data_IF_709340791687
#
_entry.id   IF_709340791687
#
_cell.length_a   1.000
_cell.length_b   1.000
_cell.length_c   1.000
_cell.angle_alpha   90.00
_cell.angle_beta   90.00
_cell.angle_gamma   90.00
#
_symmetry.space_group_name_H-M   'P 1'
#
loop_
_entity.id
_entity.type
_entity.pdbx_description
1 polymer ?
#
# COMPACT_ATOMS: atom_id res chain seq x y z
N UNK A 1 -7.37 -17.22 27.15
CA UNK A 1 -7.64 -16.53 25.12
C UNK A 1 -8.45 -15.79 24.98
N UNK A 2 -9.94 -15.62 25.55
CA UNK A 2 -10.53 -14.71 25.70
C UNK A 2 -9.92 -13.42 25.82
N UNK A 3 -9.53 -13.38 27.33
CA UNK A 3 -9.31 -11.67 27.42
C UNK A 3 -7.98 -11.39 26.27
N UNK A 4 -7.20 -12.30 26.08
CA UNK A 4 -6.28 -11.88 25.09
C UNK A 4 -6.54 -11.12 23.53
N UNK A 5 -7.54 -11.83 23.25
CA UNK A 5 -8.45 -11.56 21.94
C UNK A 5 -9.29 -10.14 22.13
N UNK A 6 -9.86 -9.82 23.54
CA UNK A 6 -10.41 -8.75 23.65
C UNK A 6 -9.44 -7.87 23.42
N UNK A 7 -8.41 -7.54 24.74
CA UNK A 7 -7.34 -6.60 24.27
C UNK A 7 -6.40 -6.36 23.18
N UNK A 8 -6.41 -7.44 22.25
CA UNK A 8 -6.22 -7.08 20.52
C UNK A 8 -7.05 -5.87 20.19
N UNK A 9 -8.13 -6.28 20.38
CA UNK A 9 -9.13 -5.72 19.63
C UNK A 9 -9.40 -4.29 20.22
N UNK A 10 -9.11 -4.04 21.47
CA UNK A 10 -9.07 -2.88 22.20
C UNK A 10 -8.21 -2.18 21.53
N UNK A 11 -6.52 -2.46 21.68
CA UNK A 11 -5.37 -2.14 21.19
C UNK A 11 -5.51 -1.59 19.79
N UNK A 12 -6.27 -2.83 18.89
CA UNK A 12 -6.26 -2.35 17.21
C UNK A 12 -7.07 -1.11 17.30
N UNK A 13 -8.28 -1.17 18.17
CA UNK A 13 -9.63 0.08 17.82
C UNK A 13 -8.47 1.37 18.39
N UNK A 14 -8.09 1.18 19.10
CA UNK A 14 -7.35 2.76 19.63
C UNK A 14 -6.06 3.11 18.60
N UNK A 15 -5.55 1.84 17.97
CA UNK A 15 -4.93 2.06 16.92
C UNK A 15 -5.35 2.93 15.29
N UNK A 16 -6.03 2.18 15.15
CA UNK A 16 -7.08 3.02 14.37
C UNK A 16 -8.04 3.94 14.46
N UNK A 17 -8.28 4.74 15.62
CA UNK A 17 -8.58 5.94 15.99
C UNK A 17 -7.89 7.11 16.10
N UNK A 18 -6.28 6.52 16.13
CA UNK A 18 -5.42 7.81 16.52
C UNK A 18 -4.81 7.89 14.95
N UNK A 19 -4.68 6.68 14.13
CA UNK A 19 -4.24 6.67 12.47
C UNK A 19 -5.67 7.45 11.80
N UNK A 20 -6.63 7.41 12.23
CA UNK A 20 -7.73 8.33 11.59
C UNK A 20 -7.62 9.94 11.92
N UNK A 21 -7.54 10.14 12.94
CA UNK A 21 -7.15 11.16 13.77
C UNK A 21 -5.83 11.89 13.52
N UNK A 22 -4.93 11.24 13.38
CA UNK A 22 -3.62 11.83 12.61
C UNK A 22 -3.58 12.40 11.35
N UNK A 23 -4.35 11.85 10.30
CA UNK A 23 -4.36 11.22 9.02
C UNK A 23 -5.63 12.79 8.98
N UNK A 24 -6.12 12.93 9.28
CA UNK A 24 -7.48 14.57 9.66
C UNK A 24 -6.47 15.69 10.24
N UNK A 25 -5.90 15.43 10.96
CA UNK A 25 -5.09 16.76 11.27
C UNK A 25 -3.66 17.09 10.43
N UNK A 26 -3.32 15.83 9.57
CA UNK A 26 -2.09 15.83 8.85
C UNK A 26 -3.07 16.60 7.43
N UNK A 27 -3.97 16.16 7.07
CA UNK A 27 -4.42 16.26 5.96
C UNK A 27 -5.17 18.11 5.48
N UNK A 28 -5.48 18.60 6.85
CA UNK A 28 -5.52 20.09 6.65
C UNK A 28 -4.31 21.33 6.30
N UNK A 29 -3.02 20.88 7.19
CA UNK A 29 -1.95 21.77 6.62
C UNK A 29 -1.49 21.15 5.50
N UNK A 30 -1.88 20.44 5.08
CA UNK A 30 -1.10 19.54 3.24
C UNK A 30 -2.04 20.18 2.50
N UNK A 31 -3.87 20.28 2.63
CA UNK A 31 -4.53 21.29 1.49
C UNK A 31 -4.20 22.35 1.70
N UNK A 32 -3.07 22.91 2.77
CA UNK A 32 -3.01 24.29 2.67
C UNK A 32 -1.87 24.35 1.99
N UNK A 33 -1.13 23.42 2.34
CA UNK A 33 0.45 23.68 1.54
C UNK A 33 0.47 23.62 0.03
N UNK A 34 -0.90 22.74 -0.33
CA UNK A 34 -1.61 22.65 -1.68
C UNK A 34 -1.43 23.98 -2.76
N UNK A 35 -2.36 24.32 -1.94
CA UNK A 35 -3.39 25.70 -2.46
C UNK A 35 -1.98 26.76 -2.35
N UNK A 36 -1.19 27.20 -1.27
CA UNK A 36 0.07 27.70 -1.73
C UNK A 36 0.98 27.46 -2.76
N UNK A 37 1.59 26.36 -3.03
CA UNK A 37 2.04 25.32 -4.23
C UNK A 37 1.48 26.36 -5.62
N UNK A 38 0.18 25.97 -5.58
CA UNK A 38 -0.75 26.59 -6.69
C UNK A 38 -0.66 28.32 -6.70
N UNK A 39 -0.42 28.70 -5.88
CA UNK A 39 -0.42 30.32 -5.59
C UNK A 39 0.66 30.83 -6.38
N UNK A 40 1.85 29.96 -5.81
CA UNK A 40 3.29 30.36 -6.20
C UNK A 40 3.59 29.82 -7.43
N UNK A 41 3.40 28.96 -7.96
CA UNK A 41 3.10 28.19 -9.03
C UNK A 41 3.00 29.75 -10.60
N UNK A 42 1.98 30.11 -10.05
CA UNK A 42 1.73 31.46 -11.05
C UNK A 42 3.09 32.22 -11.51
N UNK A 43 3.94 32.39 -10.65
CA UNK A 43 5.48 33.31 -10.64
C UNK A 43 6.28 32.06 -11.76
N UNK A 44 6.99 32.22 -13.12
CA UNK A 44 8.08 31.82 -13.59
C UNK A 44 9.51 30.94 -12.89
N UNK A 45 9.56 31.96 -12.60
CA UNK A 45 11.41 31.92 -11.70
C UNK A 45 10.89 30.61 -10.40
N UNK A 46 9.75 30.46 -9.86
CA UNK A 46 9.78 28.92 -8.98
C UNK A 46 9.20 27.87 -9.64
N UNK A 47 8.77 27.68 -10.97
CA UNK A 47 8.62 26.85 -11.67
C UNK A 47 8.83 25.19 -11.64
N UNK A 48 10.34 25.08 -11.51
CA UNK A 48 11.03 23.96 -11.38
C UNK A 48 10.56 23.61 -9.86
N UNK A 49 10.76 24.16 -8.87
CA UNK A 49 11.00 24.15 -7.24
C UNK A 49 9.46 23.53 -6.89
N UNK A 50 8.26 24.52 -7.90
CA UNK A 50 7.33 24.14 -7.36
C UNK A 50 6.50 22.67 -7.75
N UNK A 51 7.13 22.28 -8.81
CA UNK A 51 6.58 20.58 -9.81
C UNK A 51 7.25 19.47 -8.43
N UNK A 52 8.66 19.75 -8.41
CA UNK A 52 9.31 18.64 -7.05
C UNK A 52 8.27 18.52 -5.80
N UNK A 53 8.01 20.10 -5.29
CA UNK A 53 7.15 20.30 -3.93
C UNK A 53 5.87 19.73 -3.96
N UNK A 54 5.02 19.86 -5.28
CA UNK A 54 3.63 19.03 -5.59
C UNK A 54 4.16 17.86 -5.95
N UNK A 55 4.82 17.40 -6.38
CA UNK A 55 5.27 15.53 -5.99
C UNK A 55 5.74 15.37 -4.42
N UNK A 56 6.05 16.05 -3.79
CA UNK A 56 5.96 15.83 -2.20
C UNK A 56 4.85 15.62 -1.39
N UNK A 57 4.00 16.93 -1.73
CA UNK A 57 2.81 16.98 -1.36
C UNK A 57 1.72 15.96 -1.62
N UNK A 58 1.72 15.51 -3.28
CA UNK A 58 1.11 14.60 -3.77
C UNK A 58 1.34 13.05 -2.70
N UNK A 59 2.33 12.86 -2.52
CA UNK A 59 2.63 11.72 -1.55
C UNK A 59 2.10 11.82 -0.29
N UNK A 60 2.32 12.94 0.09
CA UNK A 60 2.01 13.36 1.35
C UNK A 60 0.15 12.80 1.96
N UNK A 61 -0.74 13.24 0.85
CA UNK A 61 -1.78 13.02 0.43
C UNK A 61 -2.10 11.21 0.15
N UNK A 62 -1.30 10.92 -0.18
CA UNK A 62 -1.58 9.58 -0.21
C UNK A 62 -1.69 8.92 0.53
N UNK A 63 -0.56 9.35 1.69
CA UNK A 63 -0.25 8.52 2.82
C UNK A 63 -1.61 8.91 4.07
N UNK A 64 -1.67 10.29 4.19
CA UNK A 64 -2.27 10.38 4.71
C UNK A 64 -3.81 9.83 4.76
N UNK A 65 -4.45 9.66 3.39
CA UNK A 65 -5.52 9.20 2.89
C UNK A 65 -5.36 7.60 3.24
N UNK A 66 -4.44 7.07 3.25
CA UNK A 66 -4.14 5.89 3.13
C UNK A 66 -4.31 5.27 5.30
N UNK A 67 -3.65 6.18 5.88
CA UNK A 67 -4.02 6.30 7.35
C UNK A 67 -5.21 6.56 7.79
N UNK A 68 -6.21 7.51 6.52
CA UNK A 68 -7.69 7.54 7.38
C UNK A 68 -8.15 6.65 6.89
N UNK A 69 -8.22 5.59 6.14
CA UNK A 69 -8.85 4.06 6.05
C UNK A 69 -8.86 3.21 7.03
N UNK A 70 -7.54 3.46 7.68
CA UNK A 70 -7.47 2.64 8.91
C UNK A 70 -8.12 2.51 9.66
N UNK A 71 -9.06 1.21 9.82
CA UNK A 71 -9.94 1.01 11.12
C UNK A 71 -11.59 1.53 10.76
N UNK A 72 -11.85 2.69 9.44
CA UNK A 72 -13.00 2.96 8.65
C UNK A 72 -13.21 1.69 8.67
N UNK A 73 -15.28 1.77 8.31
CA UNK A 73 -15.82 0.75 7.52
C UNK A 73 -15.08 0.74 6.16
N UNK A 74 -14.63 -0.32 5.86
CA UNK A 74 -14.14 0.02 4.38
C UNK A 74 -15.77 -0.45 3.16
N UNK A 75 -15.74 0.31 2.49
CA UNK A 75 -16.67 0.18 1.41
C UNK A 75 -16.28 -0.92 0.32
N UNK A 76 -16.81 -2.08 -0.07
CA UNK A 76 -16.67 -2.87 -1.06
C UNK A 76 -17.38 -2.99 -2.32
N UNK A 77 -16.38 -2.42 -3.22
CA UNK A 77 -17.11 -2.44 -4.46
C UNK A 77 -16.25 -3.43 -6.03
N UNK A 78 -17.27 -3.77 -6.33
CA UNK A 78 -17.02 -4.59 -8.00
C UNK A 78 -16.42 -4.35 -8.39
N UNK A 79 -14.55 -4.87 -7.96
CA UNK A 79 -13.55 -4.34 -8.69
C UNK A 79 -13.20 -5.79 -9.93
N UNK A 80 -12.48 -5.26 -10.98
CA UNK A 80 -11.76 -6.51 -11.93
C UNK A 80 -10.30 -6.65 -11.04
N UNK A 81 -10.03 -7.42 -10.31
CA UNK A 81 -9.06 -8.10 -9.56
C UNK A 81 -7.35 -8.41 -10.50
N UNK A 82 -7.48 -8.74 -11.85
CA UNK A 82 -6.82 -8.74 -12.45
C UNK A 82 -5.92 -7.43 -13.27
N UNK A 83 -7.42 -6.60 -13.66
CA UNK A 83 -6.55 -5.31 -13.85
C UNK A 83 -6.03 -4.72 -12.76
N UNK A 84 -6.13 -4.76 -11.42
CA UNK A 84 -5.62 -4.05 -10.73
C UNK A 84 -4.59 -4.83 -10.05
N UNK A 85 -4.08 -5.81 -9.92
CA UNK A 85 -2.72 -6.48 -10.40
C UNK A 85 -2.04 -6.08 -11.02
N UNK A 86 -2.16 -6.20 -12.81
CA UNK A 86 -1.58 -5.76 -13.75
C UNK A 86 -0.76 -4.50 -13.78
N UNK A 87 -1.99 -3.32 -13.28
CA UNK A 87 -1.88 -1.61 -13.17
C UNK A 87 -0.79 -1.62 -12.19
N UNK A 88 -0.73 -2.65 -11.26
CA UNK A 88 -0.18 -2.12 -9.80
C UNK A 88 1.17 -2.76 -10.37
N UNK A 89 1.84 -4.12 -11.27
CA UNK A 89 2.86 -4.45 -11.76
C UNK A 89 3.23 -3.25 -12.67
N UNK A 90 2.77 -2.78 -13.61
CA UNK A 90 3.30 -1.92 -14.58
C UNK A 90 3.51 -0.76 -13.66
N UNK A 91 2.93 -0.01 -12.69
CA UNK A 91 3.61 0.41 -11.81
C UNK A 91 4.89 1.13 -11.39
N UNK A 92 4.95 -0.73 -10.30
CA UNK A 92 5.90 -1.04 -9.42
C UNK A 92 7.51 -1.03 -10.74
N UNK A 93 7.51 -1.65 -12.10
CA UNK A 93 8.47 -2.17 -13.07
C UNK A 93 9.38 -0.43 -13.32
N UNK A 94 8.12 0.55 -13.24
CA UNK A 94 8.77 2.09 -14.00
C UNK A 94 9.66 2.57 -12.60
N UNK A 95 9.20 1.90 -11.20
CA UNK A 95 9.95 2.49 -10.39
C UNK A 95 10.76 1.89 -9.76
N UNK A 96 10.81 0.52 -9.95
CA UNK A 96 11.92 -0.29 -9.15
C UNK A 96 13.12 -0.27 -10.15
N UNK A 97 14.09 -1.23 -9.32
CA UNK A 97 15.66 -1.64 -10.24
C UNK A 97 14.99 -2.52 -11.65
N UNK A 98 15.64 -1.81 -12.49
CA UNK A 98 15.78 -2.60 -13.36
C UNK A 98 16.08 -3.99 -13.50
N UNK A 99 16.73 -4.42 -12.42
CA UNK A 99 17.19 -5.96 -12.55
C UNK A 99 16.16 -7.15 -11.75
N UNK A 100 15.29 -5.66 -11.18
CA UNK A 100 13.99 -7.22 -10.41
C UNK A 100 13.06 -6.95 -11.79
N UNK A 101 12.36 -8.48 -11.66
CA UNK A 101 11.79 -9.38 -12.83
C UNK A 101 10.75 -9.51 -12.16
N UNK A 102 9.24 -9.10 -12.87
CA UNK A 102 8.35 -9.66 -12.15
C UNK A 102 7.76 -10.79 -13.09
N UNK A 103 6.86 -11.74 -12.54
CA UNK A 103 6.21 -12.85 -12.89
C UNK A 103 5.14 -12.81 -12.45
N UNK A 104 3.68 -13.11 -13.39
CA UNK A 104 2.51 -12.78 -13.08
C UNK A 104 1.90 -14.19 -13.86
N UNK A 105 1.42 -14.97 -13.23
CA UNK A 105 0.09 -16.10 -12.92
C UNK A 105 -1.14 -15.53 -12.39
N UNK A 106 -2.01 -15.70 -13.32
CA UNK A 106 -3.22 -15.13 -12.87
C UNK A 106 -4.13 -16.28 -13.50
N UNK A 107 -5.01 -16.97 -12.83
CA UNK A 107 -5.92 -17.55 -13.03
C UNK A 107 -7.27 -17.59 -12.07
N UNK A 108 -7.80 -17.00 -12.55
CA UNK A 108 -9.39 -16.47 -12.11
C UNK A 108 -10.80 -16.65 -13.31
N UNK A 109 -11.57 -17.70 -12.57
CA UNK A 109 -12.86 -18.01 -12.88
C UNK A 109 -13.56 -17.10 -12.83
N UNK A 110 -13.52 -16.23 -11.56
CA UNK A 110 -14.41 -14.64 -11.46
C UNK A 110 -13.13 -13.66 -11.24
N UNK A 111 -13.19 -13.03 -12.37
CA UNK A 111 -12.67 -11.90 -12.83
C UNK A 111 -12.85 -10.15 -11.79
N UNK A 112 -14.00 -10.01 -11.36
CA UNK A 112 -14.96 -9.07 -10.70
C UNK A 112 -14.85 -9.38 -9.41
N UNK A 113 -14.90 -9.35 -8.44
CA UNK A 113 -14.74 -9.28 -6.46
C UNK A 113 -15.02 -7.88 -5.58
N UNK A 114 -16.01 -8.34 -4.72
CA UNK A 114 -16.10 -7.10 -3.62
C UNK A 114 -14.97 -6.89 -3.56
N UNK A 115 -14.22 -5.94 -3.42
CA UNK A 115 -13.02 -5.29 -2.73
C UNK A 115 -13.04 -3.86 -2.76
N UNK A 116 -11.84 -3.33 -1.42
CA UNK A 116 -11.33 -1.70 -1.74
C UNK A 116 -9.97 -1.87 -2.52
N UNK A 117 -10.40 -1.48 -3.46
CA UNK A 117 -9.28 -0.84 -4.45
C UNK A 117 -8.17 -0.31 -3.90
N UNK A 118 -8.14 0.53 -3.29
CA UNK A 118 -7.36 1.27 -2.68
C UNK A 118 -6.45 0.71 -1.73
N UNK A 119 -6.91 -0.17 -0.81
CA UNK A 119 -6.32 -0.73 0.04
C UNK A 119 -5.82 -1.85 -0.29
N UNK A 120 -6.34 -2.76 -1.77
CA UNK A 120 -5.61 -3.91 -2.12
C UNK A 120 -4.05 -3.35 -3.08
N UNK A 121 -4.38 -2.15 -3.75
CA UNK A 121 -2.97 -1.90 -4.53
C UNK A 121 -2.15 -1.36 -3.17
N UNK A 122 -2.03 -0.71 -1.87
CA UNK A 122 -1.46 -0.56 -0.91
C UNK A 122 -0.52 -1.67 -0.31
N UNK A 123 -1.40 -2.73 -0.36
CA UNK A 123 -1.05 -3.91 0.33
C UNK A 123 -0.23 -4.96 -0.86
N UNK A 124 -0.12 -5.02 -2.31
CA UNK A 124 0.59 -5.07 -2.93
C UNK A 124 1.70 -4.49 -3.15
N UNK A 125 1.57 -2.78 -3.30
CA UNK A 125 2.81 -2.60 -3.19
C UNK A 125 3.84 -2.52 -1.94
N UNK A 126 3.61 -2.50 -0.88
CA UNK A 126 3.89 -2.76 0.41
C UNK A 126 4.73 -4.05 0.47
N UNK A 127 3.99 -5.17 0.38
CA UNK A 127 4.89 -6.53 0.10
C UNK A 127 5.80 -6.74 -1.33
N UNK A 128 5.37 -6.00 -2.41
CA UNK A 128 6.62 -5.60 -3.47
C UNK A 128 7.78 -4.81 -2.97
N UNK A 129 7.45 -4.18 -2.08
CA UNK A 129 8.71 -2.92 -1.91
C UNK A 129 9.36 -4.18 -0.75
N UNK A 130 8.65 -4.63 0.16
CA UNK A 130 9.77 -5.20 1.00
C UNK A 130 10.36 -6.20 0.22
N UNK A 131 9.81 -7.05 -0.33
CA UNK A 131 10.25 -8.26 -1.20
C UNK A 131 11.76 -7.39 -1.88
N UNK A 132 11.31 -6.46 -2.47
CA UNK A 132 12.56 -5.50 -3.81
C UNK A 132 13.77 -5.06 -2.53
N UNK A 133 13.36 -4.60 -1.76
CA UNK A 133 14.33 -3.98 -0.09
C UNK A 133 15.06 -5.68 0.40
N UNK A 134 14.21 -6.61 0.85
CA UNK A 134 15.15 -8.09 1.03
C UNK A 134 15.76 -8.22 -0.07
N UNK A 135 15.56 -8.28 -1.41
CA UNK A 135 16.79 -8.47 -2.60
C UNK A 135 17.48 -7.68 -2.62
N UNK A 136 17.71 -6.39 -1.87
CA UNK A 136 18.83 -5.44 -2.37
C UNK A 136 18.58 -5.05 -3.70
N UNK A 137 17.37 -4.85 -4.34
CA UNK A 137 17.22 -4.43 -5.84
C UNK A 137 17.33 -5.17 -6.69
N UNK A 138 17.59 -6.75 -6.65
CA UNK A 138 18.12 -7.60 -8.16
C UNK A 138 17.41 -8.44 -7.41
N UNK A 139 16.42 -9.31 -8.43
CA UNK A 139 15.83 -10.87 -8.09
C UNK A 139 14.53 -10.71 -9.14
N UNK A 140 13.74 -11.41 -8.56
CA UNK A 140 12.24 -11.80 -9.19
C UNK A 140 11.52 -11.76 -7.96
N UNK A 141 10.42 -11.59 -8.35
CA UNK A 141 8.84 -11.08 -7.62
C UNK A 141 7.98 -12.13 -8.19
N UNK A 142 7.54 -12.77 -7.99
CA UNK A 142 6.31 -13.82 -8.67
C UNK A 142 5.08 -13.13 -7.66
N UNK A 143 3.62 -13.03 -8.83
CA UNK A 143 3.01 -12.89 -8.53
C UNK A 143 1.45 -13.68 -8.95
N UNK A 144 1.07 -14.81 -8.23
CA UNK A 144 0.36 -15.42 -7.96
C UNK A 144 -1.27 -15.19 -8.40
N UNK A 145 -2.06 -15.42 -8.79
CA UNK A 145 -3.52 -15.45 -8.21
C UNK A 145 -4.69 -16.65 -8.73
N UNK A 146 -5.05 -16.99 -7.66
CA UNK A 146 -6.02 -18.38 -8.14
C UNK A 146 -7.38 -18.12 -7.19
N UNK A 147 -8.23 -19.10 -7.53
CA UNK A 147 -9.55 -19.04 -7.15
C UNK A 147 -9.61 -20.80 -6.29
N UNK A 148 -9.60 -21.07 -5.24
CA UNK A 148 -10.23 -21.94 -4.36
C UNK A 148 -10.97 -21.55 -3.21
N UNK A 149 -11.70 -22.99 -3.20
CA UNK A 149 -12.99 -23.03 -2.27
C UNK A 149 -13.54 -21.87 -1.71
N UNK A 150 -14.02 -21.16 -3.06
CA UNK A 150 -14.81 -20.14 -3.16
C UNK A 150 -13.80 -18.50 -2.99
N UNK A 151 -12.62 -18.99 -2.16
CA UNK A 151 -11.99 -17.86 -1.70
C UNK A 151 -10.94 -17.68 -3.23
N UNK A 152 -10.30 -15.95 -3.11
CA UNK A 152 -9.37 -15.98 -3.91
C UNK A 152 -8.39 -15.90 -3.22
N UNK A 153 -7.48 -16.69 -3.51
CA UNK A 153 -6.08 -16.54 -3.00
C UNK A 153 -4.63 -15.65 -3.81
N UNK A 154 -4.34 -14.78 -3.38
CA UNK A 154 -2.79 -13.68 -3.81
C UNK A 154 -1.89 -13.91 -3.40
N UNK A 155 -0.80 -14.65 -4.02
CA UNK A 155 0.31 -15.07 -3.36
C UNK A 155 1.32 -14.37 -4.08
N UNK A 156 1.93 -13.48 -3.01
CA UNK A 156 3.54 -12.66 -3.59
C UNK A 156 4.66 -13.67 -3.31
N UNK A 157 5.53 -13.74 -3.77
CA UNK A 157 6.73 -14.79 -3.53
C UNK A 157 7.86 -14.05 -4.16
N UNK A 158 8.72 -13.51 -3.43
CA UNK A 158 10.55 -13.06 -4.24
C UNK A 158 11.93 -14.07 -3.44
N UNK A 159 13.28 -13.87 -4.28
CA UNK A 159 14.08 -14.58 -4.02
C UNK A 159 15.10 -14.23 -3.41
N UNK A 160 14.40 -12.80 -2.06
CA UNK A 160 15.16 -12.43 -1.63
C UNK A 160 15.65 -13.33 -0.24
N UNK A 161 16.43 -13.10 0.63
CA UNK A 161 16.84 -13.78 2.41
C UNK A 161 15.89 -14.39 2.89
N UNK A 162 14.41 -14.03 2.70
CA UNK A 162 13.91 -15.12 3.98
C UNK A 162 13.33 -14.03 4.88
N UNK A 163 12.82 -14.39 5.57
CA UNK A 163 12.20 -13.45 7.29
C UNK A 163 12.68 -14.61 7.98
N UNK A 164 13.47 -13.87 9.40
CA UNK A 164 13.92 -14.87 10.24
C UNK A 164 12.91 -15.45 11.11
N UNK A 165 13.28 -16.80 11.27
CA UNK A 165 11.72 -17.46 12.00
C UNK A 165 11.50 -16.89 13.62
N UNK A 166 12.37 -16.56 14.17
CA UNK A 166 11.91 -15.68 15.81
C UNK A 166 10.93 -14.74 15.13
N UNK A 167 11.15 -13.51 13.86
CA UNK A 167 10.36 -12.65 14.43
C UNK A 167 9.19 -13.05 13.13
N UNK A 168 8.79 -14.37 12.42
CA UNK A 168 7.70 -14.47 11.69
C UNK A 168 6.59 -14.91 12.25
N UNK A 169 6.15 -14.81 13.45
CA UNK A 169 4.92 -14.63 14.34
C UNK A 169 4.39 -13.32 14.56
N UNK A 170 5.76 -12.32 14.17
CA UNK A 170 5.25 -10.84 14.90
C UNK A 170 5.56 -9.75 13.96
N UNK A 171 5.31 -10.30 12.41
CA UNK A 171 5.59 -9.70 11.78
C UNK A 171 4.62 -8.09 10.90
N UNK A 172 3.41 -8.77 11.54
CA UNK A 172 2.11 -8.37 11.53
C UNK A 172 1.99 -7.69 12.88
N UNK A 173 2.60 -7.62 13.73
CA UNK A 173 2.72 -6.49 15.00
C UNK A 173 2.88 -5.24 14.62
N UNK A 174 2.36 -3.91 14.86
CA UNK A 174 2.48 -2.57 15.26
C UNK A 174 3.97 -2.26 15.47
N UNK A 175 5.10 -1.61 15.18
CA UNK A 175 6.25 -1.16 15.51
C UNK A 175 7.49 -2.08 14.86
N UNK A 176 7.03 -3.29 14.38
CA UNK A 176 8.30 -4.58 13.98
C UNK A 176 8.72 -3.69 12.35
N UNK A 177 9.82 -3.08 12.42
CA UNK A 177 10.25 -2.91 10.92
C UNK A 177 11.77 -3.93 10.83
#
# INVERSE_FOLDING_TARGET
>A
FIFNAARKSEQNQVWAGMAKETAHQIGTPLSSLMAWGELLKQKEENKSMIVEMEKDLKRLEIITERFSKIGSKTELTEENLESIINDSVSYMEKRFSKKIKFLQEISLIRKNVKLNKVLIIWVIENICKNAADAMKGEGSISISCSEKDNEIQIQISDTGGGIDKSIIRSIFMPGIT
#
